data_IF_076989335190
#
_entry.id   IF_076989335190
#
_cell.length_a   1.000
_cell.length_b   1.000
_cell.length_c   1.000
_cell.angle_alpha   90.00
_cell.angle_beta   90.00
_cell.angle_gamma   90.00
#
_symmetry.space_group_name_H-M   'P 1'
#
loop_
_entity.id
_entity.type
_entity.pdbx_description
1 polymer ?
#
# COMPACT_ATOMS: atom_id res chain seq x y z
N UNK A 1 -21.73 19.93 19.52
CA UNK A 1 -21.27 18.36 19.06
C UNK A 1 -19.85 18.14 19.64
N UNK A 2 -20.44 17.03 20.64
CA UNK A 2 -18.84 16.64 21.52
C UNK A 2 -17.85 16.07 21.19
N UNK A 3 -16.67 16.81 21.74
CA UNK A 3 -15.71 15.70 21.33
C UNK A 3 -15.30 14.07 20.89
N UNK A 4 -16.26 14.07 21.60
CA UNK A 4 -16.46 12.29 21.87
C UNK A 4 -16.94 12.11 20.34
N UNK A 5 -18.09 12.66 20.12
CA UNK A 5 -18.72 12.19 18.62
C UNK A 5 -18.15 12.00 17.40
N UNK A 6 -16.93 13.50 17.58
CA UNK A 6 -16.24 13.63 15.92
C UNK A 6 -15.30 13.03 16.29
N UNK A 7 -14.84 12.21 17.42
CA UNK A 7 -13.83 11.09 17.44
C UNK A 7 -14.16 9.59 16.63
N UNK A 8 -15.46 9.65 17.67
CA UNK A 8 -16.29 8.43 17.19
C UNK A 8 -16.74 8.56 15.78
N UNK A 9 -16.54 9.31 15.15
CA UNK A 9 -17.24 9.90 13.46
C UNK A 9 -15.71 9.09 12.73
N UNK A 10 -14.38 9.64 13.24
CA UNK A 10 -13.21 9.55 12.74
C UNK A 10 -13.11 7.82 12.79
N UNK A 11 -13.19 7.38 13.53
CA UNK A 11 -13.08 5.63 14.10
C UNK A 11 -13.97 5.03 12.89
N UNK A 12 -15.28 5.46 12.73
CA UNK A 12 -16.13 4.58 12.22
C UNK A 12 -15.64 4.97 10.46
N UNK A 13 -15.09 6.14 9.96
CA UNK A 13 -14.06 6.33 8.86
C UNK A 13 -13.45 5.15 8.90
N UNK A 14 -12.53 4.82 9.76
CA UNK A 14 -11.50 3.76 9.59
C UNK A 14 -11.88 2.56 10.19
N UNK A 15 -13.16 2.19 10.16
CA UNK A 15 -14.01 0.48 10.76
C UNK A 15 -13.86 0.15 11.95
N UNK A 16 -13.88 1.20 12.66
CA UNK A 16 -13.90 0.68 14.52
C UNK A 16 -14.86 1.80 14.83
N UNK A 17 -15.14 0.84 16.46
CA UNK A 17 -15.76 1.83 17.01
C UNK A 17 -14.98 2.51 18.09
N UNK A 18 -15.44 3.23 19.09
CA UNK A 18 -14.78 4.10 20.41
C UNK A 18 -14.87 3.03 21.30
N UNK A 19 -16.10 2.03 21.36
CA UNK A 19 -16.68 1.17 22.71
C UNK A 19 -15.62 -0.08 22.39
N UNK A 20 -14.86 -0.58 21.14
CA UNK A 20 -14.09 -1.14 21.26
C UNK A 20 -12.45 -1.33 22.13
N UNK A 21 -12.23 0.54 22.27
CA UNK A 21 -11.17 0.82 22.45
C UNK A 21 -11.26 1.15 24.32
N UNK A 22 -12.52 0.65 24.44
CA UNK A 22 -12.66 0.86 25.83
C UNK A 22 -12.22 2.20 26.72
N UNK A 23 -12.04 3.58 26.28
CA UNK A 23 -11.54 4.61 26.37
C UNK A 23 -12.36 5.43 27.06
N UNK A 24 -13.77 5.01 26.82
CA UNK A 24 -14.98 6.16 28.08
C UNK A 24 -15.49 5.13 28.60
N UNK A 25 -16.16 5.40 29.38
CA UNK A 25 -17.06 4.17 30.82
C UNK A 25 -18.24 4.76 30.28
N UNK A 26 -18.71 5.60 29.36
CA UNK A 26 -20.35 5.42 28.60
C UNK A 26 -20.45 4.62 27.16
N UNK A 27 -20.80 3.52 27.67
CA UNK A 27 -21.87 2.64 26.52
C UNK A 27 -22.48 3.12 25.56
N UNK A 28 -21.82 3.96 24.56
CA UNK A 28 -22.94 4.35 23.45
C UNK A 28 -23.27 3.54 22.29
N UNK A 29 -24.35 3.15 22.68
CA UNK A 29 -25.25 1.80 21.70
C UNK A 29 -25.50 2.91 20.30
N UNK A 30 -24.32 2.46 19.69
CA UNK A 30 -24.78 2.67 18.32
C UNK A 30 -25.52 1.15 17.97
N UNK A 31 -26.89 1.34 17.73
CA UNK A 31 -27.20 0.21 16.96
C UNK A 31 -26.69 -0.87 15.65
N UNK A 32 -26.52 -1.85 15.56
CA UNK A 32 -25.62 -2.51 14.68
C UNK A 32 -26.17 -1.98 13.21
N UNK A 33 -27.21 -1.78 13.04
CA UNK A 33 -27.71 -0.95 11.53
C UNK A 33 -27.08 0.65 11.95
N UNK A 34 -27.09 1.17 12.54
CA UNK A 34 -26.62 2.48 12.61
C UNK A 34 -24.96 2.53 12.27
N UNK A 35 -24.31 1.40 12.39
CA UNK A 35 -22.64 0.88 11.65
C UNK A 35 -22.77 0.79 10.45
N UNK A 36 -23.67 -0.27 9.98
CA UNK A 36 -23.92 -0.37 9.27
C UNK A 36 -24.26 0.62 7.81
N UNK A 37 -25.01 1.34 7.93
CA UNK A 37 -25.36 2.73 6.89
C UNK A 37 -24.32 3.51 7.32
N UNK A 38 -23.51 3.58 8.03
CA UNK A 38 -22.73 4.51 7.89
C UNK A 38 -21.35 4.34 7.26
N UNK A 39 -20.96 2.65 7.00
CA UNK A 39 -19.89 2.85 6.74
C UNK A 39 -20.21 2.93 4.97
N UNK A 40 -21.05 2.38 4.61
CA UNK A 40 -21.14 2.63 2.97
C UNK A 40 -21.70 4.50 2.75
N UNK A 41 -21.85 4.47 3.67
CA UNK A 41 -22.34 6.47 3.46
C UNK A 41 -20.88 7.34 3.63
N UNK A 42 -19.85 6.63 4.71
CA UNK A 42 -18.30 6.97 4.38
C UNK A 42 -18.00 6.73 2.88
N UNK A 43 -18.20 6.10 2.34
CA UNK A 43 -17.62 5.01 1.26
C UNK A 43 -18.04 6.00 0.02
N UNK A 44 -19.92 6.09 -0.08
CA UNK A 44 -19.98 6.90 -1.01
C UNK A 44 -19.90 8.36 -1.10
N UNK A 45 -19.39 8.87 0.20
CA UNK A 45 -18.97 10.06 0.56
C UNK A 45 -17.42 10.64 0.57
N UNK A 46 -17.12 9.72 0.15
CA UNK A 46 -15.40 10.09 -0.23
C UNK A 46 -15.48 11.15 -0.89
N UNK A 47 -15.05 12.54 -0.67
CA UNK A 47 -14.40 13.55 -1.35
C UNK A 47 -13.50 13.29 -2.31
N UNK A 48 -14.21 13.49 -3.34
CA UNK A 48 -12.77 13.38 -4.35
C UNK A 48 -12.66 14.91 -4.90
N UNK A 49 -11.54 15.67 -4.65
CA UNK A 49 -10.89 16.75 -5.02
C UNK A 49 -10.73 16.89 -6.44
N UNK A 50 -10.76 18.40 -6.68
CA UNK A 50 -10.45 18.70 -8.16
C UNK A 50 -8.92 17.92 -8.24
N UNK A 51 -8.08 18.02 -7.39
CA UNK A 51 -6.79 18.06 -7.52
C UNK A 51 -6.65 16.32 -8.08
N UNK A 52 -7.55 15.81 -7.11
CA UNK A 52 -7.44 14.04 -7.53
C UNK A 52 -7.70 13.80 -8.95
N UNK A 53 -8.73 14.40 -9.38
CA UNK A 53 -9.41 14.32 -10.53
C UNK A 53 -8.44 14.59 -11.78
N UNK A 54 -7.20 15.53 -11.55
CA UNK A 54 -6.05 16.21 -12.61
C UNK A 54 -5.11 15.00 -12.42
N UNK A 55 -4.77 14.07 -11.78
CA UNK A 55 -4.20 12.84 -11.33
C UNK A 55 -3.99 12.43 -12.78
N UNK A 56 -4.63 12.40 -13.38
CA UNK A 56 -4.93 11.58 -14.42
C UNK A 56 -3.98 12.05 -15.78
N UNK A 57 -4.17 13.32 -15.81
CA UNK A 57 -3.36 14.05 -16.70
C UNK A 57 -2.13 14.10 -16.44
N UNK A 58 -1.29 13.59 -15.50
CA UNK A 58 0.32 13.34 -14.93
C UNK A 58 0.62 11.89 -14.65
N UNK A 59 -0.35 11.23 -15.46
CA UNK A 59 0.33 9.95 -15.56
C UNK A 59 1.37 9.94 -16.59
N UNK A 60 2.32 9.15 -16.55
CA UNK A 60 3.20 8.94 -17.34
C UNK A 60 2.73 8.05 -18.45
N UNK A 61 3.53 7.51 -19.96
CA UNK A 61 2.71 6.80 -20.86
C UNK A 61 2.53 5.20 -20.33
N UNK A 62 3.02 4.62 -19.88
CA UNK A 62 2.77 3.11 -19.15
C UNK A 62 1.78 3.31 -18.23
N UNK A 63 1.47 4.36 -17.20
CA UNK A 63 0.46 4.38 -16.16
C UNK A 63 -0.91 4.77 -16.69
N UNK A 64 -0.91 5.72 -18.19
CA UNK A 64 -1.56 6.04 -19.48
C UNK A 64 -2.53 4.75 -19.12
N UNK A 65 -1.51 4.20 -20.24
CA UNK A 65 -1.94 2.95 -20.82
C UNK A 65 -2.52 2.18 -19.86
N UNK A 66 -2.27 1.26 -18.70
CA UNK A 66 -2.82 0.64 -17.73
C UNK A 66 -3.83 1.47 -17.34
N UNK A 67 -4.05 2.19 -16.90
CA UNK A 67 -5.26 3.23 -16.42
C UNK A 67 -6.37 2.97 -17.97
N UNK A 68 -6.22 3.38 -18.97
CA UNK A 68 -7.01 3.16 -19.98
C UNK A 68 -7.73 1.80 -19.93
N UNK A 69 -6.76 1.03 -19.58
CA UNK A 69 -7.28 -0.51 -20.02
C UNK A 69 -8.18 -0.92 -18.69
N UNK A 70 -8.36 0.05 -17.47
CA UNK A 70 -8.82 -0.49 -16.19
C UNK A 70 -10.27 0.31 -16.62
N UNK A 71 -10.18 1.22 -16.90
CA UNK A 71 -10.91 2.05 -17.30
C UNK A 71 -12.12 1.90 -18.09
N UNK A 72 -11.83 1.06 -18.94
CA UNK A 72 -12.27 0.65 -20.44
C UNK A 72 -13.28 -0.59 -19.75
N UNK A 73 -12.71 -1.72 -18.87
CA UNK A 73 -13.22 -2.43 -18.73
C UNK A 73 -14.03 -2.37 -17.58
N UNK A 74 -13.63 -1.43 -16.03
CA UNK A 74 -14.78 -0.63 -15.25
C UNK A 74 -16.13 -0.10 -16.10
N UNK A 75 -16.06 0.70 -17.23
CA UNK A 75 -16.98 1.36 -18.05
C UNK A 75 -18.02 0.65 -19.02
N UNK A 76 -17.39 -0.21 -19.89
CA UNK A 76 -17.58 -1.30 -19.92
C UNK A 76 -18.19 -2.87 -19.61
N UNK A 77 -18.64 -2.71 -18.34
CA UNK A 77 -18.77 -3.54 -16.71
C UNK A 77 -18.26 -5.29 -17.49
N UNK A 78 -17.13 -5.00 -17.64
CA UNK A 78 -16.80 -6.38 -18.02
C UNK A 78 -15.53 -6.75 -16.78
N UNK A 79 -15.65 -8.16 -16.02
CA UNK A 79 -14.50 -8.55 -15.43
C UNK A 79 -13.26 -8.39 -16.07
N UNK A 80 -12.18 -8.40 -14.96
CA UNK A 80 -11.00 -7.77 -14.77
C UNK A 80 -10.02 -8.13 -13.83
N UNK A 81 -8.95 -9.40 -13.51
CA UNK A 81 -8.36 -9.05 -12.76
C UNK A 81 -6.79 -9.02 -13.46
N UNK A 82 -6.15 -7.84 -12.86
CA UNK A 82 -4.93 -6.66 -12.81
C UNK A 82 -3.73 -7.32 -11.76
N UNK A 83 -2.77 -7.19 -12.34
CA UNK A 83 -1.06 -6.96 -11.53
C UNK A 83 -0.73 -6.20 -11.98
N UNK A 84 -0.70 -4.97 -11.40
CA UNK A 84 0.44 -3.86 -11.51
C UNK A 84 1.46 -4.00 -10.62
N UNK A 85 2.51 -4.81 -11.57
CA UNK A 85 3.78 -4.73 -11.01
C UNK A 85 4.50 -3.58 -11.47
N UNK A 86 5.33 -2.78 -10.35
CA UNK A 86 6.04 -1.44 -10.57
C UNK A 86 7.30 -1.23 -9.28
N UNK A 87 8.40 -1.50 -9.82
CA UNK A 87 9.38 -1.30 -8.70
C UNK A 87 9.15 -0.23 -7.73
N UNK A 88 9.53 0.14 -6.18
CA UNK A 88 9.32 1.11 -5.78
C UNK A 88 9.90 2.50 -6.09
N UNK A 89 9.35 3.17 -5.97
CA UNK A 89 9.60 4.63 -6.32
C UNK A 89 8.77 5.22 -7.32
N UNK A 90 8.35 3.88 -8.21
CA UNK A 90 7.84 4.35 -9.86
C UNK A 90 6.13 4.75 -9.65
N UNK A 91 5.47 5.80 -8.85
CA UNK A 91 4.72 6.00 -8.89
C UNK A 91 3.06 5.11 -8.57
N UNK A 92 3.50 3.94 -8.76
CA UNK A 92 2.11 2.96 -8.47
C UNK A 92 0.70 3.30 -7.36
N UNK A 93 1.11 3.95 -6.40
CA UNK A 93 0.60 4.67 -5.40
C UNK A 93 -0.41 6.02 -6.38
N UNK A 94 -0.11 6.89 -7.71
CA UNK A 94 -0.25 7.82 -8.23
C UNK A 94 -1.49 7.17 -9.05
N UNK A 95 -1.34 6.49 -9.79
CA UNK A 95 -2.19 5.26 -10.13
C UNK A 95 -3.31 5.23 -9.55
N UNK A 96 -2.88 4.35 -8.69
CA UNK A 96 -4.20 3.84 -7.69
C UNK A 96 -4.93 5.10 -7.33
N UNK A 97 -4.75 6.53 -7.17
CA UNK A 97 -5.58 7.16 -6.81
C UNK A 97 -6.17 8.11 -7.90
N UNK A 98 -5.26 8.11 -8.96
CA UNK A 98 -6.07 8.46 -10.02
C UNK A 98 -7.08 7.43 -10.47
N UNK A 99 -7.01 6.34 -10.62
CA UNK A 99 -8.27 5.17 -10.80
C UNK A 99 -8.89 5.20 -9.80
N UNK A 100 -8.64 4.99 -8.78
CA UNK A 100 -10.23 5.80 -7.53
C UNK A 100 -11.08 6.57 -7.58
N UNK A 101 -10.16 7.83 -7.65
CA UNK A 101 -10.86 9.00 -8.28
C UNK A 101 -11.66 9.45 -9.28
N UNK A 102 -11.20 8.73 -10.28
CA UNK A 102 -11.84 8.52 -11.58
C UNK A 102 -13.45 7.68 -11.09
N UNK A 103 -13.06 6.74 -10.70
CA UNK A 103 -14.09 6.01 -10.35
C UNK A 103 -15.50 6.75 -9.48
N UNK A 104 -14.86 7.02 -8.48
CA UNK A 104 -15.48 7.77 -7.28
C UNK A 104 -16.38 8.94 -8.21
N UNK A 105 -15.81 10.15 -8.65
CA UNK A 105 -16.34 11.16 -9.15
C UNK A 105 -17.65 10.68 -10.36
N UNK A 106 -17.28 9.18 -11.01
CA UNK A 106 -18.94 8.82 -11.25
C UNK A 106 -20.01 8.32 -10.78
N UNK A 107 -19.82 8.50 -9.47
CA UNK A 107 -20.41 7.65 -8.14
C UNK A 107 -20.81 6.63 -8.00
N UNK A 108 -19.41 5.81 -8.59
CA UNK A 108 -19.46 4.51 -8.27
C UNK A 108 -18.22 4.22 -6.89
N UNK A 109 -19.09 2.97 -6.18
CA UNK A 109 -17.66 2.30 -5.15
C UNK A 109 -16.49 2.16 -5.66
N UNK A 110 -15.63 2.57 -5.12
CA UNK A 110 -14.49 1.67 -5.10
C UNK A 110 -13.36 1.56 -3.92
N UNK A 111 -13.40 0.44 -3.49
CA UNK A 111 -12.29 -0.10 -2.71
C UNK A 111 -10.81 0.17 -2.52
N UNK A 112 -10.54 0.42 -1.96
CA UNK A 112 -8.81 0.70 -1.66
C UNK A 112 -8.27 -0.07 -0.38
N UNK A 113 -7.83 -0.86 -0.46
CA UNK A 113 -7.03 -2.50 0.64
C UNK A 113 -5.72 -2.42 0.05
N UNK A 114 -5.57 -2.68 1.46
CA UNK A 114 -3.56 -3.19 1.33
C UNK A 114 -3.62 -4.47 2.61
N UNK A 115 -2.32 -4.91 2.31
CA UNK A 115 -2.11 -5.78 3.24
C UNK A 115 -1.50 -5.61 4.94
N UNK A 116 -0.88 -4.05 4.79
CA UNK A 116 -0.59 -3.27 5.92
C UNK A 116 -1.16 -1.91 6.24
N UNK A 117 -1.58 -1.79 7.36
CA UNK A 117 -2.09 -0.73 7.42
C UNK A 117 -1.38 0.96 7.22
N UNK A 118 -0.13 1.01 7.30
CA UNK A 118 0.74 1.82 6.53
C UNK A 118 0.58 2.29 5.13
N UNK A 119 0.38 1.21 4.45
CA UNK A 119 -0.05 1.37 3.14
C UNK A 119 -1.78 1.83 2.48
N UNK A 120 -2.10 0.73 3.01
CA UNK A 120 -3.64 1.40 3.46
C UNK A 120 -3.96 3.27 3.69
N UNK A 121 -3.06 3.44 4.76
CA UNK A 121 -3.15 4.40 4.86
C UNK A 121 -2.98 5.93 4.33
N UNK A 122 -2.36 5.39 2.94
CA UNK A 122 -1.62 6.54 1.88
C UNK A 122 -2.60 6.49 1.13
N UNK A 123 -3.52 5.67 0.56
CA UNK A 123 -5.11 5.38 0.04
C UNK A 123 -6.06 5.92 0.39
N UNK A 124 -6.71 7.24 -0.26
CA UNK A 124 -8.29 7.79 0.35
C UNK A 124 -8.77 6.69 0.48
N UNK A 125 -9.74 6.87 1.55
CA UNK A 125 -10.58 5.91 2.46
C UNK A 125 -9.82 4.34 2.54
N UNK A 126 -8.70 4.22 2.01
CA UNK A 126 -7.88 2.74 2.38
C UNK A 126 -8.07 1.72 3.51
N UNK A 127 -8.41 1.04 3.44
CA UNK A 127 -8.00 0.04 5.02
C UNK A 127 -7.45 -1.53 5.18
N UNK A 128 -7.21 -2.18 5.48
CA UNK A 128 -6.41 -3.30 5.78
C UNK A 128 -7.61 -4.59 4.93
N UNK A 129 -6.75 -5.54 4.10
CA UNK A 129 -8.16 -6.08 3.62
C UNK A 129 -8.51 -7.06 4.63
N UNK A 130 -7.65 -7.35 5.60
CA UNK A 130 -7.97 -8.15 6.63
C UNK A 130 -9.65 -7.71 7.10
N UNK A 131 -9.44 -5.88 7.88
CA UNK A 131 -10.11 -5.20 8.30
C UNK A 131 -11.57 -4.73 7.54
N UNK A 132 -11.61 -4.82 6.11
CA UNK A 132 -12.28 -4.64 5.07
C UNK A 132 -13.13 -6.25 4.67
N UNK A 133 -12.06 -7.16 4.61
CA UNK A 133 -12.83 -8.48 3.93
C UNK A 133 -13.36 -9.65 5.05
N UNK A 134 -13.33 -8.71 6.56
CA UNK A 134 -13.19 -10.18 8.33
C UNK A 134 -12.47 -11.19 7.41
N UNK A 135 -11.21 -11.16 7.11
CA UNK A 135 -10.40 -12.71 6.31
C UNK A 135 -10.02 -12.59 7.64
N UNK A 136 -10.23 -13.91 8.61
CA UNK A 136 -9.39 -14.46 9.72
C UNK A 136 -8.12 -14.15 9.69
N UNK A 137 -7.44 -13.66 10.25
CA UNK A 137 -5.64 -13.72 10.74
C UNK A 137 -5.28 -14.71 11.43
N UNK A 138 -6.39 -15.90 11.64
CA UNK A 138 -5.59 -17.03 12.60
C UNK A 138 -4.75 -17.72 12.08
N UNK A 139 -4.05 -18.38 12.64
CA UNK A 139 -2.75 -19.05 11.98
C UNK A 139 -3.09 -20.84 11.24
N UNK A 140 -3.90 -21.01 12.43
CA UNK A 140 -4.71 -22.43 11.85
C UNK A 140 -5.07 -22.43 10.52
N UNK A 141 -5.18 -23.30 9.65
CA UNK A 141 -5.65 -23.45 8.07
C UNK A 141 -6.99 -23.23 7.81
N UNK A 142 -7.51 -22.86 8.13
CA UNK A 142 -9.42 -22.65 8.36
C UNK A 142 -9.48 -20.99 8.28
N UNK A 143 -8.88 -20.32 6.79
CA UNK A 143 -9.04 -18.85 6.77
C UNK A 143 -10.09 -18.63 6.12
N UNK A 144 -11.55 -18.81 7.71
CA UNK A 144 -12.92 -18.42 6.21
C UNK A 144 -12.84 -16.21 6.76
N UNK A 145 -13.97 -16.50 6.18
CA UNK A 145 -14.68 -14.65 5.98
C UNK A 145 -16.32 -14.38 6.69
N UNK A 146 -16.16 -14.12 8.14
CA UNK A 146 -17.00 -13.66 8.69
C UNK A 146 -17.97 -12.34 8.14
N UNK A 147 -18.58 -12.54 6.85
CA UNK A 147 -19.32 -11.62 6.37
C UNK A 147 -20.61 -12.11 5.92
N UNK A 148 -21.66 -11.77 6.85
CA UNK A 148 -23.51 -12.10 6.61
C UNK A 148 -23.65 -11.82 4.91
N UNK A 149 -24.25 -12.80 4.27
CA UNK A 149 -24.85 -12.11 2.85
C UNK A 149 -25.70 -11.01 2.83
N UNK A 150 -26.45 -10.67 4.38
CA UNK A 150 -27.39 -9.48 4.72
C UNK A 150 -26.91 -8.49 5.26
N UNK A 151 -25.15 -8.52 5.48
CA UNK A 151 -24.60 -7.45 6.01
C UNK A 151 -24.51 -6.02 5.09
N UNK A 152 -24.35 -4.55 5.59
CA UNK A 152 -24.05 -3.44 4.98
C UNK A 152 -22.73 -3.88 4.01
N UNK A 153 -21.66 -4.61 5.13
CA UNK A 153 -20.75 -4.73 4.58
C UNK A 153 -20.59 -5.39 3.02
N UNK A 154 -21.11 -6.59 3.29
CA UNK A 154 -21.55 -7.50 1.66
C UNK A 154 -22.43 -5.96 0.62
N UNK A 155 -22.84 -5.54 0.96
CA UNK A 155 -23.90 -4.69 0.17
C UNK A 155 -22.90 -4.06 -0.06
N UNK A 156 -21.65 -3.15 0.06
CA UNK A 156 -21.10 -2.64 0.03
C UNK A 156 -20.04 -3.44 -1.20
N UNK A 157 -19.44 -4.52 -0.89
CA UNK A 157 -18.48 -5.02 -1.49
C UNK A 157 -19.45 -5.48 -3.17
N UNK A 158 -21.10 -5.60 -3.04
CA UNK A 158 -21.12 -6.35 -4.18
C UNK A 158 -21.66 -4.77 -4.89
N UNK A 159 -21.79 -3.80 -4.64
CA UNK A 159 -22.31 -2.50 -4.92
C UNK A 159 -20.49 -1.90 -5.75
N UNK A 160 -19.65 -2.21 -5.45
CA UNK A 160 -18.04 -1.98 -5.35
C UNK A 160 -17.22 -2.65 -7.12
N UNK A 161 -17.04 -1.08 -7.67
CA UNK A 161 -16.89 -1.21 -8.96
C UNK A 161 -15.25 -1.93 -9.44
N UNK A 162 -14.84 -1.21 -8.32
CA UNK A 162 -13.32 -1.52 -8.55
C UNK A 162 -13.02 -1.25 -6.79
N UNK A 163 -12.04 -3.10 -6.90
CA UNK A 163 -11.58 -3.46 -5.83
C UNK A 163 -9.63 -3.18 -5.98
N UNK A 164 -9.11 -1.85 -5.27
CA UNK A 164 -7.56 -2.36 -5.49
C UNK A 164 -7.19 -2.62 -4.03
N UNK A 165 -5.62 -3.52 -3.98
CA UNK A 165 -5.41 -4.53 -3.31
C UNK A 165 -3.86 -4.10 -3.61
N UNK A 166 -3.47 -3.16 -2.39
CA UNK A 166 -1.58 -2.90 -2.54
C UNK A 166 -1.18 -3.93 -1.42
N UNK A 167 0.35 -4.34 -2.15
CA UNK A 167 1.08 -4.77 -1.12
C UNK A 167 0.51 -6.45 -0.95
N UNK A 168 -0.21 -6.96 -1.85
CA UNK A 168 -0.82 -8.27 -1.62
C UNK A 168 0.88 -9.06 -2.02
N UNK A 169 1.54 -9.16 -2.79
CA UNK A 169 2.57 -10.31 -2.03
C UNK A 169 3.09 -10.21 -0.64
N UNK A 170 2.86 -9.48 0.47
CA UNK A 170 2.91 -9.58 1.39
C UNK A 170 1.56 -11.02 2.14
N UNK A 171 0.99 -10.78 1.30
CA UNK A 171 -0.99 -11.76 1.64
C UNK A 171 -0.46 -13.65 1.09
N UNK A 172 -0.54 -14.67 2.10
CA UNK A 172 -0.51 -15.60 2.17
C UNK A 172 -1.21 -16.10 0.66
N UNK A 173 -1.36 -17.02 0.07
CA UNK A 173 -1.52 -17.85 -1.25
C UNK A 173 -3.09 -17.80 -1.10
N UNK A 174 -3.66 -18.45 0.44
CA UNK A 174 -4.65 -18.84 1.06
C UNK A 174 -5.41 -17.86 1.18
N UNK A 175 -5.05 -16.77 1.35
CA UNK A 175 -5.51 -15.39 1.62
C UNK A 175 -6.57 -14.99 0.59
N UNK A 176 -5.59 -15.02 -0.57
CA UNK A 176 -6.02 -14.53 -2.54
C UNK A 176 -7.49 -15.33 -2.10
N UNK A 177 -7.17 -16.54 -2.59
CA UNK A 177 -8.34 -17.81 -2.21
C UNK A 177 -9.34 -17.72 -1.62
N UNK A 178 -9.23 -17.27 -0.33
CA UNK A 178 -10.95 -17.04 0.43
C UNK A 178 -11.25 -15.37 -0.08
N UNK A 179 -10.44 -14.48 -0.30
CA UNK A 179 -10.86 -13.42 -1.38
C UNK A 179 -11.92 -14.08 -2.07
N UNK A 180 -11.49 -14.23 -2.64
CA UNK A 180 -11.84 -14.91 -4.50
C UNK A 180 -13.25 -15.89 -3.81
N UNK A 181 -13.38 -16.46 -3.16
CA UNK A 181 -14.45 -17.40 -2.46
C UNK A 181 -15.32 -16.46 -1.96
N UNK A 182 -14.90 -15.64 -1.26
CA UNK A 182 -15.66 -14.47 -0.77
C UNK A 182 -16.76 -13.70 -2.14
N UNK A 183 -15.94 -13.21 -2.63
CA UNK A 183 -16.68 -12.76 -3.84
C UNK A 183 -17.52 -13.66 -4.38
N UNK A 184 -17.15 -14.45 -4.69
CA UNK A 184 -18.19 -15.82 -5.27
C UNK A 184 -19.23 -15.94 -4.79
N UNK A 185 -19.25 -16.26 -3.44
CA UNK A 185 -20.45 -16.11 -2.62
C UNK A 185 -20.95 -15.16 -1.74
N UNK A 186 -20.68 -13.81 -2.01
CA UNK A 186 -21.64 -12.21 -1.48
C UNK A 186 -22.52 -12.29 -3.11
N UNK A 187 -22.05 -12.48 -4.26
CA UNK A 187 -22.34 -12.38 -5.70
C UNK A 187 -22.91 -13.32 -6.38
N UNK A 188 -22.97 -15.07 -5.80
CA UNK A 188 -24.00 -15.91 -6.11
C UNK A 188 -23.10 -16.68 -7.11
N UNK A 189 -21.94 -16.25 -7.52
CA UNK A 189 -21.37 -16.77 -9.10
C UNK A 189 -19.88 -17.67 -9.09
N UNK A 190 -19.72 -18.25 -9.90
CA UNK A 190 -18.54 -19.19 -9.88
C UNK A 190 -17.54 -18.11 -10.62
N UNK A 191 -17.85 -17.33 -11.21
CA UNK A 191 -16.42 -16.47 -12.05
C UNK A 191 -15.59 -15.90 -11.09
N UNK A 192 -14.19 -15.55 -11.48
CA UNK A 192 -13.21 -15.47 -10.67
C UNK A 192 -13.60 -13.88 -10.36
N UNK A 193 -13.26 -13.93 -8.86
CA UNK A 193 -13.81 -12.74 -8.33
C UNK A 193 -15.03 -11.58 -8.31
N UNK A 194 -16.29 -13.01 -8.12
CA UNK A 194 -17.19 -12.90 -9.11
C UNK A 194 -17.76 -11.90 -9.92
N UNK A 195 -16.61 -11.73 -10.48
CA UNK A 195 -16.86 -10.97 -11.60
C UNK A 195 -16.99 -9.50 -11.39
N UNK A 196 -15.96 -9.12 -10.44
CA UNK A 196 -15.44 -7.21 -10.66
C UNK A 196 -13.92 -7.09 -10.79
N UNK A 197 -14.02 -5.85 -10.84
CA UNK A 197 -13.20 -5.48 -11.97
C UNK A 197 -11.56 -5.32 -10.45
N UNK A 198 -10.44 -6.15 -10.24
CA UNK A 198 -9.42 -6.29 -9.05
C UNK A 198 -8.25 -5.80 -9.83
N UNK A 199 -7.53 -5.30 -9.02
CA UNK A 199 -6.47 -4.46 -9.17
C UNK A 199 -5.81 -4.42 -8.11
N UNK A 200 -4.58 -5.49 -8.30
CA UNK A 200 -3.48 -6.14 -7.39
C UNK A 200 -2.33 -5.15 -7.61
N UNK A 201 -1.87 -4.96 -6.47
CA UNK A 201 -0.13 -4.32 -6.76
C UNK A 201 0.62 -5.41 -5.76
N UNK A 202 1.90 -4.93 -6.61
CA UNK A 202 3.31 -5.77 -6.04
C UNK A 202 4.30 -4.75 -5.86
N UNK A 203 5.14 -4.92 -4.87
CA UNK A 203 6.39 -3.81 -5.01
C UNK A 203 7.86 -5.03 -5.20
N UNK A 204 8.02 -5.29 -6.36
CA UNK A 204 8.67 -6.57 -6.83
C UNK A 204 10.41 -6.01 -6.40
N UNK A 205 10.53 -4.55 -5.40
CA UNK A 205 12.21 -5.01 -4.85
C UNK A 205 12.72 -5.81 -4.20
N UNK A 206 10.81 -5.79 -3.54
CA UNK A 206 10.69 -7.05 -1.90
C UNK A 206 11.24 -8.28 -2.62
N UNK A 207 10.80 -8.52 -4.17
CA UNK A 207 11.10 -9.94 -3.90
C UNK A 207 12.55 -10.34 -4.37
N UNK A 208 13.49 -9.69 -4.81
CA UNK A 208 14.82 -9.08 -5.21
C UNK A 208 15.26 -9.39 -4.30
N UNK A 209 15.22 -9.17 -2.91
CA UNK A 209 15.29 -9.50 -1.37
C UNK A 209 14.78 -10.46 -0.90
N UNK A 210 14.73 -11.83 -0.40
CA UNK A 210 13.28 -12.26 0.08
C UNK A 210 14.06 -12.16 1.64
N UNK A 211 15.28 -11.92 2.28
CA UNK A 211 15.34 -11.63 3.36
C UNK A 211 15.06 -10.47 4.21
N UNK A 212 14.80 -9.25 3.20
CA UNK A 212 14.29 -8.05 3.71
C UNK A 212 12.96 -8.36 3.38
N UNK A 213 12.10 -9.23 2.94
CA UNK A 213 10.55 -9.33 2.74
C UNK A 213 10.38 -10.24 4.18
N UNK A 214 10.78 -11.07 4.01
CA UNK A 214 10.70 -11.70 5.67
C UNK A 214 10.99 -11.54 6.81
N UNK A 215 11.79 -10.41 6.83
CA UNK A 215 12.08 -9.24 7.78
C UNK A 215 10.97 -8.11 8.06
N UNK A 216 10.22 -7.72 6.90
CA UNK A 216 9.45 -6.70 7.04
C UNK A 216 7.91 -7.09 7.57
N UNK A 217 7.98 -8.86 6.85
CA UNK A 217 6.71 -9.88 7.50
C UNK A 217 6.73 -9.81 8.79
N UNK A 218 7.87 -10.55 9.87
CA UNK A 218 8.58 -10.42 10.99
C UNK A 218 7.97 -9.70 11.93
N UNK A 219 8.11 -8.18 11.48
CA UNK A 219 7.81 -7.40 12.03
C UNK A 219 6.27 -7.15 11.63
N UNK A 220 5.68 -7.01 10.76
CA UNK A 220 4.16 -6.71 10.42
C UNK A 220 3.08 -7.73 11.14
N UNK A 221 3.93 -8.87 11.34
CA UNK A 221 3.13 -9.93 12.63
C UNK A 221 3.48 -10.05 13.88
N UNK A 222 4.58 -8.95 14.25
CA UNK A 222 4.62 -8.81 15.52
C UNK A 222 5.18 -10.32 16.05
N UNK A 223 5.98 -11.08 15.18
CA UNK A 223 7.05 -12.11 15.50
C UNK A 223 8.23 -11.20 15.59
N UNK A 224 8.96 -10.14 14.90
CA UNK A 224 10.60 -9.95 15.25
C UNK A 224 10.89 -9.69 16.70
N UNK A 225 11.58 -10.05 17.28
CA UNK A 225 12.03 -9.94 18.97
C UNK A 225 12.22 -8.71 18.91
N UNK A 226 11.58 -8.27 20.28
CA UNK A 226 11.80 -6.71 20.54
C UNK A 226 13.46 -6.85 21.82
N UNK A 227 14.18 -5.76 21.75
CA UNK A 227 15.02 -5.74 23.15
C UNK A 227 13.99 -5.07 23.74
N UNK A 228 15.09 -5.36 25.28
CA UNK A 228 14.85 -4.74 26.60
C UNK A 228 13.99 -3.64 26.55
N UNK A 229 14.23 -2.39 25.81
CA UNK A 229 13.73 -1.50 25.50
C UNK A 229 11.99 -1.56 24.87
N UNK A 230 11.50 -2.68 24.78
CA UNK A 230 10.45 -2.94 23.50
C UNK A 230 10.97 -2.13 22.09
N UNK A 231 11.92 -2.71 21.60
CA UNK A 231 12.12 -1.80 20.02
C UNK A 231 12.27 -2.67 18.92
N UNK A 232 12.10 -2.47 18.33
CA UNK A 232 12.67 -3.75 17.32
C UNK A 232 13.98 -3.07 17.07
N UNK A 233 14.66 -4.29 16.85
CA UNK A 233 16.33 -4.34 16.08
C UNK A 233 16.30 -4.00 15.04
N UNK A 234 17.17 -3.58 13.98
CA UNK A 234 17.73 -3.57 12.70
C UNK A 234 18.64 -4.32 12.67
N UNK A 235 18.26 -5.68 11.78
CA UNK A 235 19.44 -6.55 11.19
C UNK A 235 21.02 -5.74 10.99
N UNK A 236 21.81 -6.33 11.60
CA UNK A 236 23.31 -6.04 10.75
C UNK A 236 23.64 -5.58 9.65
N UNK A 237 22.77 -6.77 8.76
CA UNK A 237 22.82 -6.26 7.29
C UNK A 237 22.94 -5.45 6.75
N UNK A 238 21.42 -4.92 7.43
CA UNK A 238 21.10 -3.32 7.08
C UNK A 238 21.58 -1.74 7.27
N UNK A 239 22.54 -2.40 8.23
CA UNK A 239 23.64 -1.70 9.11
C UNK A 239 25.29 -0.84 8.39
N UNK A 240 25.46 -0.20 7.85
CA UNK A 240 26.84 0.48 7.89
C UNK A 240 26.72 0.68 8.84
N UNK A 241 27.78 -0.22 9.74
CA UNK A 241 28.57 0.45 11.02
C UNK A 241 29.29 1.32 10.90
N UNK A 242 28.62 2.63 11.84
CA UNK A 242 29.07 4.41 12.05
C UNK A 242 30.49 3.74 12.76
N UNK A 243 31.52 4.26 12.47
CA UNK A 243 32.94 4.41 13.24
C UNK A 243 33.76 5.87 13.15
N UNK A 244 33.71 6.40 12.12
CA UNK A 244 34.28 8.03 12.03
C UNK A 244 33.51 8.53 10.64
N UNK A 245 32.89 9.92 10.62
CA UNK A 245 32.35 10.36 9.77
C UNK A 245 33.00 10.13 8.02
N UNK A 246 34.42 9.85 8.28
CA UNK A 246 34.99 9.73 6.72
C UNK A 246 34.89 8.17 5.98
N UNK A 247 35.15 7.33 7.50
CA UNK A 247 34.89 5.84 6.87
C UNK A 247 33.79 5.15 6.90
N UNK A 248 32.97 5.91 7.62
CA UNK A 248 31.54 5.54 7.30
C UNK A 248 31.07 5.79 6.18
N UNK A 249 31.24 6.93 6.10
CA UNK A 249 30.46 7.60 4.96
C UNK A 249 31.39 7.06 3.16
N UNK A 250 32.90 6.62 3.07
CA UNK A 250 33.18 5.55 2.23
C UNK A 250 32.56 4.27 2.24
N UNK A 251 32.86 3.36 3.40
CA UNK A 251 31.91 2.66 3.52
C UNK A 251 30.85 2.11 2.57
N UNK A 252 29.39 3.67 3.21
CA UNK A 252 28.09 4.13 2.26
C UNK A 252 28.36 4.16 0.93
N UNK A 253 29.45 4.54 0.44
CA UNK A 253 29.89 5.00 -0.29
C UNK A 253 29.95 3.56 -1.69
N UNK A 254 30.89 2.81 -0.73
CA UNK A 254 31.18 1.34 -1.24
C UNK A 254 30.23 0.63 -1.63
N UNK A 255 29.31 0.07 -0.36
CA UNK A 255 28.05 -0.39 -0.47
C UNK A 255 27.15 -0.17 -1.51
N UNK A 256 26.70 1.15 -1.37
CA UNK A 256 25.91 1.67 -2.71
C UNK A 256 26.11 1.96 -3.69
N UNK A 257 27.59 2.20 -4.00
CA UNK A 257 27.81 2.03 -5.26
C UNK A 257 29.84 1.34 -5.95
N UNK A 258 29.27 -0.26 -5.95
CA UNK A 258 30.61 -0.84 -5.61
C UNK A 258 31.41 -1.08 -7.03
N UNK A 259 31.11 -0.37 -7.90
CA UNK A 259 31.66 -0.24 -8.97
C UNK A 259 31.30 0.80 -10.03
N UNK A 260 31.82 1.96 -9.32
CA UNK A 260 31.93 3.58 -10.32
C UNK A 260 32.10 3.69 -11.64
N UNK A 261 32.96 2.09 -12.02
CA UNK A 261 33.17 2.45 -13.62
C UNK A 261 32.50 1.77 -14.70
N UNK A 262 31.25 1.30 -13.76
CA UNK A 262 29.80 0.30 -14.40
C UNK A 262 29.33 1.54 -15.27
N UNK A 263 28.96 2.85 -14.38
CA UNK A 263 28.53 4.09 -15.00
C UNK A 263 28.51 3.79 -16.68
N UNK A 264 29.85 3.78 -16.88
CA UNK A 264 29.62 3.94 -18.65
C UNK A 264 29.18 2.61 -19.27
N UNK A 265 28.66 1.87 -18.77
CA UNK A 265 28.92 0.43 -19.85
C UNK A 265 27.14 0.08 -19.56
N UNK A 266 26.06 0.74 -18.50
CA UNK A 266 25.31 0.16 -18.28
C UNK A 266 24.59 1.65 -16.94
N UNK A 267 23.79 2.16 -17.12
CA UNK A 267 23.09 3.77 -16.66
C UNK A 267 22.00 2.90 -16.12
N UNK A 268 21.25 1.77 -16.16
CA UNK A 268 20.11 1.50 -16.04
C UNK A 268 20.69 0.61 -14.16
N UNK A 269 22.13 0.16 -14.06
CA UNK A 269 22.69 -0.38 -13.10
C UNK A 269 22.57 1.04 -11.16
N UNK A 270 23.02 2.35 -12.13
CA UNK A 270 23.19 3.09 -11.07
C UNK A 270 22.09 3.89 -11.10
N UNK A 271 20.99 4.30 -11.27
CA UNK A 271 19.64 4.98 -12.20
C UNK A 271 18.83 4.55 -10.69
N UNK A 272 19.21 2.50 -10.32
CA UNK A 272 18.58 1.93 -9.53
C UNK A 272 19.09 2.55 -8.02
N UNK A 273 19.61 3.31 -7.63
CA UNK A 273 20.55 3.23 -6.42
C UNK A 273 20.36 4.25 -5.81
N UNK A 274 20.18 4.84 -4.62
CA UNK A 274 20.26 6.33 -4.19
C UNK A 274 20.26 6.27 -2.86
N UNK A 275 21.29 7.39 -2.03
CA UNK A 275 21.44 7.87 -1.13
C UNK A 275 20.67 8.69 -0.51
N UNK A 276 20.24 9.06 0.53
CA UNK A 276 18.68 9.57 0.87
C UNK A 276 19.24 10.63 2.54
N UNK A 277 19.72 11.54 2.48
CA UNK A 277 19.80 12.45 3.59
C UNK A 277 18.73 13.31 4.38
N UNK A 278 18.90 13.74 5.54
CA UNK A 278 18.00 14.44 6.26
C UNK A 278 17.97 15.67 5.88
N UNK A 279 18.98 16.54 5.19
CA UNK A 279 19.19 17.36 5.36
C UNK A 279 20.32 17.80 4.14
N UNK A 280 19.54 19.05 3.43
CA UNK A 280 20.35 19.41 2.30
C UNK A 280 21.68 19.86 2.14
N UNK A 281 22.22 20.15 3.30
CA UNK A 281 23.86 20.64 3.84
C UNK A 281 24.78 19.28 3.30
N UNK A 282 23.88 17.96 3.96
CA UNK A 282 24.61 16.52 3.84
C UNK A 282 24.71 16.36 2.42
N UNK A 283 23.24 16.47 1.61
CA UNK A 283 23.53 15.56 0.41
C UNK A 283 24.39 16.33 -0.48
N UNK A 284 25.01 17.71 -0.32
CA UNK A 284 26.04 18.41 -1.24
C UNK A 284 27.44 18.00 -0.76
N UNK A 285 27.63 17.49 -0.03
CA UNK A 285 28.58 16.95 0.83
C UNK A 285 28.97 15.58 0.39
N UNK A 286 28.22 14.78 0.64
CA UNK A 286 28.42 13.48 -0.24
C UNK A 286 28.24 13.54 -1.56
N UNK A 287 27.75 14.13 -2.68
CA UNK A 287 27.62 14.30 -3.74
C UNK A 287 29.29 14.70 -3.86
N UNK A 288 29.92 15.95 -3.20
CA UNK A 288 31.20 16.17 -3.85
C UNK A 288 32.34 15.06 -3.36
N UNK A 289 31.81 14.28 -2.25
CA UNK A 289 33.10 13.17 -2.41
C UNK A 289 32.46 12.06 -3.38
N UNK A 290 31.59 12.08 -4.32
CA UNK A 290 31.25 11.20 -5.23
C UNK A 290 32.12 11.50 -6.10
N UNK A 291 31.74 12.33 -6.57
CA UNK A 291 32.27 13.58 -7.90
C UNK A 291 33.81 13.40 -7.81
N UNK A 292 34.39 13.21 -6.18
CA UNK A 292 35.97 13.20 -5.99
C UNK A 292 36.70 11.48 -6.69
N UNK A 293 35.74 10.87 -5.84
CA UNK A 293 35.68 9.38 -6.09
C UNK A 293 35.78 8.84 -8.30
N UNK A 294 35.04 9.82 -8.60
CA UNK A 294 35.19 9.22 -10.22
C UNK A 294 36.28 9.62 -11.05
N UNK A 295 36.60 9.13 -11.99
CA UNK A 295 37.66 9.46 -12.97
C UNK A 295 37.56 10.13 -13.89
N UNK A 296 39.00 10.71 -13.79
CA UNK A 296 39.10 11.76 -14.31
C UNK A 296 38.93 12.50 -15.59
N UNK A 297 38.66 11.39 -16.46
CA UNK A 297 37.97 11.11 -17.56
C UNK A 297 36.34 11.71 -17.98
N UNK A 298 35.82 11.73 -16.92
CA UNK A 298 34.45 11.44 -16.73
C UNK A 298 33.51 12.98 -16.29
N UNK A 299 34.64 14.17 -15.73
CA UNK A 299 34.84 15.54 -14.68
C UNK A 299 34.03 16.22 -16.09
N UNK A 300 34.55 15.90 -17.18
CA UNK A 300 34.28 17.08 -18.36
C UNK A 300 32.89 17.00 -19.12
N UNK A 301 32.23 16.25 -18.84
CA UNK A 301 30.52 15.72 -19.67
C UNK A 301 29.42 15.53 -18.49
N UNK A 302 29.18 16.06 -17.21
CA UNK A 302 28.75 16.37 -16.54
C UNK A 302 28.44 18.51 -16.07
#
# INVERSE_FOLDING_TARGET
MSFTTCLNDILHSMGHNINEYKLIAENFKASKATKEEREIFFERNIIVTEEELLLRQKLNHEQQMTYNVIIDRISSNRLGAFFVDSPGGTGKFFLYRALLATVRSKGFISLATATSGVAASILPGGRTAHSRFKISIDIDENFSCNISKQSSLACLIRDAKLIVWDEVSMAKKKMIETFDLLLKDLLNTNVLFGGKVVVFGENMRAKTDPAFSEYLMRIGNGKEPLTSENKIEIPKSFIVPYTTERESLNALSETTFPNMHAFFCDASSVTSRVILTTKNNFVNEINDMLIDKFPKEAKHSL
#
